data_IF_782705379454
#
_entry.id   IF_782705379454
#
_cell.length_a   1.000
_cell.length_b   1.000
_cell.length_c   1.000
_cell.angle_alpha   90.00
_cell.angle_beta   90.00
_cell.angle_gamma   90.00
#
_symmetry.space_group_name_H-M   'P 1'
#
loop_
_entity.id
_entity.type
_entity.pdbx_description
1 polymer ?
#
# COMPACT_ATOMS: atom_id res chain seq x y z
N UNK A 1 17.18 -23.30 -16.74
CA UNK A 1 17.78 -24.00 -16.77
C UNK A 1 17.01 -25.77 -17.43
N UNK A 2 16.07 -25.88 -16.66
CA UNK A 2 14.96 -26.92 -16.20
C UNK A 2 13.73 -26.83 -17.48
N UNK A 3 13.32 -25.35 -17.60
CA UNK A 3 12.73 -25.06 -18.84
C UNK A 3 13.49 -25.31 -20.54
N UNK A 4 14.37 -24.64 -20.37
CA UNK A 4 15.33 -25.28 -21.95
C UNK A 4 15.61 -26.18 -21.99
N UNK A 5 15.97 -27.45 -21.07
CA UNK A 5 16.05 -28.57 -21.45
C UNK A 5 14.90 -29.35 -21.35
N UNK A 6 14.00 -28.84 -20.85
CA UNK A 6 12.37 -29.63 -21.44
C UNK A 6 12.34 -29.72 -22.47
N UNK A 7 12.20 -28.22 -22.88
CA UNK A 7 11.67 -27.97 -24.69
C UNK A 7 12.96 -28.64 -25.46
N UNK A 8 14.28 -28.90 -25.28
CA UNK A 8 15.25 -29.52 -26.03
C UNK A 8 14.39 -30.88 -26.41
N UNK A 9 14.10 -31.66 -25.28
CA UNK A 9 13.21 -33.28 -24.89
C UNK A 9 12.17 -33.41 -25.43
N UNK A 10 11.19 -32.10 -25.35
CA UNK A 10 9.55 -32.80 -25.47
C UNK A 10 9.26 -32.99 -23.66
N UNK A 11 9.72 -33.14 -22.64
CA UNK A 11 9.55 -33.42 -21.50
C UNK A 11 10.19 -32.85 -20.29
N UNK A 12 9.70 -32.82 -19.26
CA UNK A 12 10.05 -32.55 -17.81
C UNK A 12 11.16 -33.48 -17.80
N UNK A 13 12.65 -32.47 -18.05
CA UNK A 13 14.32 -33.18 -17.74
C UNK A 13 14.97 -32.08 -16.89
N UNK A 14 16.13 -32.88 -16.51
CA UNK A 14 16.99 -32.65 -15.22
C UNK A 14 17.68 -31.74 -16.38
N UNK A 15 18.29 -30.65 -16.22
CA UNK A 15 19.57 -30.07 -17.09
C UNK A 15 20.69 -30.68 -16.49
N UNK A 16 20.85 -31.24 -15.66
CA UNK A 16 22.50 -31.81 -15.32
C UNK A 16 22.28 -33.20 -16.24
N UNK A 17 21.98 -33.52 -16.62
CA UNK A 17 21.93 -34.58 -17.30
C UNK A 17 22.02 -34.36 -18.46
N UNK A 18 22.13 -32.79 -19.47
CA UNK A 18 22.68 -32.75 -20.39
C UNK A 18 23.74 -32.13 -20.63
N UNK A 19 24.51 -32.58 -22.40
CA UNK A 19 26.18 -32.34 -21.84
C UNK A 19 26.52 -30.97 -21.33
N UNK A 20 27.35 -30.63 -20.70
CA UNK A 20 27.88 -29.44 -20.68
C UNK A 20 27.79 -28.22 -21.64
N UNK A 21 27.06 -27.34 -21.53
CA UNK A 21 27.37 -26.03 -22.34
C UNK A 21 28.41 -25.55 -22.39
N UNK A 22 29.31 -25.07 -23.72
CA UNK A 22 30.49 -23.99 -23.46
C UNK A 22 30.28 -22.71 -22.75
N UNK A 23 31.06 -21.90 -21.83
CA UNK A 23 30.34 -20.87 -21.22
C UNK A 23 30.70 -19.79 -22.79
N UNK A 24 29.30 -18.96 -22.86
CA UNK A 24 29.38 -17.80 -24.05
C UNK A 24 30.48 -17.04 -23.53
N UNK A 25 31.21 -16.89 -24.96
CA UNK A 25 32.62 -15.95 -24.46
C UNK A 25 32.06 -14.83 -24.29
N UNK A 26 31.67 -13.54 -23.64
CA UNK A 26 31.46 -11.72 -23.61
C UNK A 26 32.45 -11.46 -24.78
N UNK A 27 31.80 -10.42 -25.42
CA UNK A 27 32.33 -9.96 -26.84
C UNK A 27 32.96 -9.05 -26.33
N UNK A 28 34.34 -8.80 -26.94
CA UNK A 28 35.16 -7.35 -26.38
C UNK A 28 34.42 -6.13 -26.11
N UNK A 29 33.37 -6.08 -26.79
CA UNK A 29 32.38 -4.73 -27.26
C UNK A 29 31.10 -4.58 -27.69
N UNK A 30 30.17 -4.51 -26.36
CA UNK A 30 28.89 -4.74 -26.81
C UNK A 30 28.43 -3.76 -27.91
N UNK A 31 27.24 -4.33 -28.95
CA UNK A 31 26.63 -3.26 -29.79
C UNK A 31 25.85 -2.10 -28.81
N UNK A 32 25.99 -0.84 -28.33
CA UNK A 32 25.08 -0.53 -27.55
C UNK A 32 24.25 0.87 -28.71
N UNK A 33 23.22 0.51 -28.47
CA UNK A 33 22.12 1.73 -29.41
C UNK A 33 21.18 2.63 -28.53
N UNK A 34 21.62 3.68 -28.71
CA UNK A 34 21.04 4.50 -27.58
C UNK A 34 20.09 5.45 -28.26
N UNK A 35 19.51 4.98 -29.56
CA UNK A 35 18.66 5.87 -30.49
C UNK A 35 17.61 6.09 -29.76
N UNK A 36 16.83 5.03 -28.53
CA UNK A 36 15.38 5.36 -28.12
C UNK A 36 15.79 6.25 -26.69
N UNK A 37 16.99 6.37 -26.36
CA UNK A 37 16.97 7.36 -24.72
C UNK A 37 16.96 8.61 -24.96
N UNK A 38 15.62 9.22 -24.96
CA UNK A 38 15.37 11.10 -24.94
C UNK A 38 16.47 11.25 -23.66
N UNK A 39 17.59 12.26 -23.93
CA UNK A 39 18.40 12.72 -23.10
C UNK A 39 17.84 13.73 -22.14
N UNK A 40 18.15 13.94 -21.24
CA UNK A 40 17.28 15.53 -20.25
C UNK A 40 17.35 16.20 -20.95
N UNK A 41 16.93 17.28 -20.90
CA UNK A 41 16.96 19.06 -21.86
C UNK A 41 18.11 19.80 -20.63
N UNK A 42 18.85 20.64 -21.63
CA UNK A 42 19.65 21.47 -20.95
C UNK A 42 19.08 22.46 -19.39
N UNK A 43 19.72 22.18 -18.44
CA UNK A 43 19.41 23.10 -16.80
C UNK A 43 18.48 23.96 -17.64
N UNK A 44 18.83 25.02 -17.76
CA UNK A 44 17.92 26.66 -18.61
C UNK A 44 16.94 26.22 -19.08
N UNK A 45 16.44 25.05 -19.96
CA UNK A 45 15.04 24.60 -20.97
C UNK A 45 14.25 23.60 -19.78
N UNK A 46 14.92 23.06 -18.76
CA UNK A 46 13.94 22.31 -17.99
C UNK A 46 13.43 22.88 -16.74
N UNK A 47 14.12 24.36 -16.48
CA UNK A 47 12.93 24.95 -15.97
C UNK A 47 11.80 25.58 -16.23
N UNK A 48 11.90 25.63 -17.69
CA UNK A 48 10.50 26.48 -18.52
C UNK A 48 9.53 25.19 -19.15
N UNK A 49 9.97 23.62 -18.66
CA UNK A 49 9.62 22.55 -19.41
C UNK A 49 8.10 22.70 -18.19
N UNK A 50 7.21 22.47 -19.60
CA UNK A 50 5.67 22.03 -19.13
C UNK A 50 5.53 20.53 -19.04
N UNK A 51 4.98 19.98 -18.15
CA UNK A 51 4.75 18.58 -17.70
C UNK A 51 3.52 18.50 -18.10
N UNK A 52 3.82 17.88 -19.47
CA UNK A 52 2.39 17.31 -20.24
C UNK A 52 1.84 15.85 -19.43
N UNK A 53 0.82 16.16 -18.98
CA UNK A 53 -0.03 14.67 -18.66
C UNK A 53 -1.47 14.33 -19.34
N UNK A 54 -1.62 13.01 -19.83
CA UNK A 54 -2.88 12.48 -20.36
C UNK A 54 -4.23 12.96 -19.09
N UNK A 55 -5.10 12.16 -20.20
CA UNK A 55 -6.21 12.90 -19.33
C UNK A 55 -6.47 12.27 -17.90
N UNK A 56 -6.33 11.18 -18.07
CA UNK A 56 -6.29 9.74 -16.49
C UNK A 56 -4.87 10.37 -15.61
N UNK A 57 -4.22 11.08 -16.14
CA UNK A 57 -3.05 11.17 -15.42
C UNK A 57 -3.57 12.44 -14.08
N UNK A 58 -3.80 12.24 -12.67
CA UNK A 58 -3.72 13.46 -11.66
C UNK A 58 -2.82 13.11 -10.66
N UNK A 59 -2.74 14.43 -10.13
CA UNK A 59 -2.03 14.65 -9.50
C UNK A 59 -2.06 13.59 -8.20
N UNK A 60 -0.27 13.43 -7.20
CA UNK A 60 -0.54 12.27 -6.14
C UNK A 60 -1.64 13.26 -5.44
N UNK A 61 -2.05 12.12 -4.39
CA UNK A 61 -3.27 12.67 -3.47
C UNK A 61 -2.18 13.30 -2.26
N UNK A 62 -2.80 14.61 -1.46
CA UNK A 62 -1.81 15.23 -0.99
C UNK A 62 -1.98 14.31 0.45
N UNK A 63 -0.88 14.89 1.56
CA UNK A 63 -0.67 14.25 2.98
C UNK A 63 -0.44 15.04 3.48
N UNK A 64 -0.47 14.83 4.94
CA UNK A 64 -0.44 15.87 6.32
C UNK A 64 0.71 15.04 7.35
N UNK A 65 0.66 15.68 7.92
CA UNK A 65 1.62 15.12 9.03
C UNK A 65 0.46 14.55 9.72
N UNK A 66 1.27 12.72 10.56
CA UNK A 66 0.38 12.55 11.30
C UNK A 66 -0.28 13.14 12.46
N UNK A 67 -1.89 13.06 12.52
CA UNK A 67 -2.53 13.65 13.72
C UNK A 67 -2.00 12.67 15.06
N UNK A 68 -2.19 13.31 16.04
CA UNK A 68 -1.58 13.12 16.85
C UNK A 68 -2.88 12.78 17.87
N UNK A 69 -4.41 13.17 17.39
CA UNK A 69 -5.47 12.34 17.88
C UNK A 69 -6.11 12.22 16.84
N UNK A 70 -6.67 10.90 16.74
CA UNK A 70 -7.53 10.59 15.45
C UNK A 70 -9.24 10.26 15.92
N UNK A 71 -9.92 10.60 15.94
CA UNK A 71 -11.44 9.91 16.28
C UNK A 71 -12.54 9.91 14.87
N UNK A 72 -12.74 9.01 14.79
CA UNK A 72 -13.61 8.49 13.06
C UNK A 72 -14.13 7.06 13.34
N UNK A 73 -15.30 6.86 12.60
CA UNK A 73 -15.92 6.06 12.38
C UNK A 73 -15.32 4.61 11.90
N UNK A 74 -15.25 3.38 12.15
CA UNK A 74 -15.18 2.12 11.57
C UNK A 74 -16.31 1.85 10.17
N UNK A 75 -15.33 2.26 8.87
CA UNK A 75 -16.15 2.19 7.66
C UNK A 75 -16.58 1.24 7.34
N UNK A 76 -15.42 0.36 7.87
CA UNK A 76 -15.43 -1.18 7.05
C UNK A 76 -15.12 -2.29 8.09
N UNK A 77 -15.71 -3.27 8.68
CA UNK A 77 -15.02 -4.26 9.61
C UNK A 77 -15.40 -5.62 8.02
N UNK A 78 -14.17 -6.05 8.15
CA UNK A 78 -13.74 -7.63 7.33
C UNK A 78 -13.33 -8.45 8.29
N UNK A 79 -13.33 -10.01 7.35
CA UNK A 79 -12.62 -11.45 8.28
C UNK A 79 -11.16 -11.13 8.07
N UNK A 80 -11.10 -12.14 8.16
CA UNK A 80 -9.24 -13.10 7.49
C UNK A 80 -9.33 -12.93 6.01
N UNK A 81 -7.65 -13.00 6.00
CA UNK A 81 -7.48 -13.10 4.47
C UNK A 81 -8.06 -12.36 3.47
N UNK A 82 -8.25 -10.99 3.56
CA UNK A 82 -8.42 -9.52 2.78
C UNK A 82 -7.12 -9.82 2.10
N UNK A 83 -7.33 -9.87 0.80
CA UNK A 83 -6.21 -9.53 -0.39
C UNK A 83 -6.68 -8.56 -1.01
N UNK A 84 -5.73 -8.04 -1.46
CA UNK A 84 -4.97 -6.57 -2.41
C UNK A 84 -6.15 -6.65 -3.12
N UNK A 85 -6.51 -7.81 -3.95
CA UNK A 85 -7.88 -7.69 -4.65
C UNK A 85 -8.76 -7.51 -3.88
N UNK A 86 -9.43 -7.71 -2.90
CA UNK A 86 -10.27 -7.04 -2.38
C UNK A 86 -10.28 -5.85 -2.17
N UNK A 87 -8.92 -5.17 -1.76
CA UNK A 87 -8.85 -3.81 -1.28
C UNK A 87 -9.39 -2.88 -2.54
N UNK A 88 -8.14 -3.15 -3.71
CA UNK A 88 -8.24 -2.80 -5.12
C UNK A 88 -8.29 -3.69 -6.04
N UNK A 89 -9.83 -3.96 -7.05
CA UNK A 89 -9.50 -4.95 -8.07
C UNK A 89 -8.37 -4.16 -9.04
N UNK A 90 -8.32 -5.24 -9.97
CA UNK A 90 -7.52 -5.30 -11.10
C UNK A 90 -8.13 -5.41 -12.00
N UNK A 91 -9.41 -5.55 -12.44
CA UNK A 91 -10.14 -5.83 -13.79
C UNK A 91 -9.86 -4.77 -14.94
N UNK A 92 -9.99 -5.01 -16.17
CA UNK A 92 -10.01 -4.57 -17.04
C UNK A 92 -11.14 -3.11 -16.89
N UNK A 93 -11.78 -2.74 -16.30
CA UNK A 93 -12.74 -1.93 -15.90
C UNK A 93 -11.69 -1.17 -14.65
N UNK A 94 -10.91 -1.53 -13.97
CA UNK A 94 -9.85 -0.28 -12.94
C UNK A 94 -8.73 0.06 -13.71
N UNK A 95 -7.88 -1.04 -14.56
CA UNK A 95 -6.47 -0.58 -14.81
C UNK A 95 -6.40 0.45 -15.53
N UNK A 96 -7.38 1.24 -16.08
CA UNK A 96 -6.88 2.26 -16.92
C UNK A 96 -6.93 3.53 -16.56
N UNK A 97 -7.52 3.41 -15.14
CA UNK A 97 -7.13 4.53 -13.89
C UNK A 97 -5.94 4.44 -12.95
N UNK A 98 -4.94 3.82 -13.12
CA UNK A 98 -4.17 3.46 -12.13
C UNK A 98 -2.71 4.92 -12.04
N UNK A 99 -3.44 5.66 -12.72
CA UNK A 99 -2.57 7.30 -12.35
C UNK A 99 -3.53 8.39 -12.30
N UNK A 100 -4.58 7.67 -11.93
CA UNK A 100 -5.90 8.45 -11.56
C UNK A 100 -6.94 8.39 -10.27
N UNK A 101 -5.38 8.32 -8.77
CA UNK A 101 -6.03 7.75 -7.49
C UNK A 101 -7.67 8.16 -7.17
N UNK A 102 -8.19 9.59 -7.86
CA UNK A 102 -9.38 9.71 -7.56
C UNK A 102 -10.78 8.92 -8.17
N UNK A 103 -10.30 8.67 -8.95
CA UNK A 103 -11.30 7.64 -9.90
C UNK A 103 -10.95 6.27 -9.41
N UNK A 104 -10.06 6.13 -9.10
CA UNK A 104 -9.82 3.93 -8.92
C UNK A 104 -10.58 3.72 -7.52
N UNK A 105 -10.48 4.91 -7.10
CA UNK A 105 -10.88 4.98 -5.58
C UNK A 105 -11.91 4.61 -5.72
N UNK A 106 -13.13 4.98 -6.08
CA UNK A 106 -14.20 4.74 -6.48
C UNK A 106 -14.42 3.05 -6.77
N UNK A 107 -13.95 1.95 -6.63
CA UNK A 107 -13.75 0.75 -7.09
C UNK A 107 -12.87 0.03 -5.37
N UNK A 108 -12.70 1.32 -4.41
CA UNK A 108 -12.04 0.93 -3.29
C UNK A 108 -13.31 -0.54 -2.85
N UNK A 109 -12.60 -1.87 -2.55
CA UNK A 109 -13.66 -2.97 -1.78
C UNK A 109 -15.30 -3.08 -2.38
N UNK A 110 -14.69 -2.95 -4.20
CA UNK A 110 -16.39 -3.32 -4.45
C UNK A 110 -16.71 -4.63 -4.92
N UNK A 111 -15.49 -5.93 -4.44
CA UNK A 111 -16.12 -6.74 -4.14
C UNK A 111 -15.97 -7.32 -3.00
N UNK A 112 -16.20 -6.39 -1.94
CA UNK A 112 -16.39 -6.78 -0.55
C UNK A 112 -18.09 -6.34 -0.20
N UNK A 113 -17.73 -4.80 -0.67
CA UNK A 113 -18.95 -4.20 0.07
C UNK A 113 -18.67 -2.79 -1.18
N UNK A 114 -20.07 -2.87 -1.75
CA UNK A 114 -20.14 -1.79 -3.13
C UNK A 114 -20.04 -0.22 -2.67
N UNK A 115 -20.78 -0.22 -1.73
CA UNK A 115 -20.76 1.19 -0.64
C UNK A 115 -19.65 1.50 -0.18
N UNK A 116 -19.03 0.94 0.04
CA UNK A 116 -17.80 1.38 0.97
C UNK A 116 -16.71 2.71 0.53
N UNK A 117 -17.15 2.94 -0.58
CA UNK A 117 -16.44 4.05 -1.16
C UNK A 117 -17.17 5.29 -1.07
N UNK A 118 -18.33 5.37 -0.94
CA UNK A 118 -19.15 6.61 -0.77
C UNK A 118 -19.46 6.82 0.46
N UNK A 119 -19.59 5.79 1.64
CA UNK A 119 -19.62 5.66 2.85
C UNK A 119 -18.29 6.59 3.20
N UNK A 120 -16.63 6.30 2.93
CA UNK A 120 -15.67 6.99 2.97
C UNK A 120 -15.64 7.61 2.57
N UNK A 121 -16.34 8.43 1.88
CA UNK A 121 -16.34 9.47 0.69
C UNK A 121 -16.95 10.79 2.04
N UNK A 122 -18.40 10.19 2.38
CA UNK A 122 -19.11 10.65 2.75
C UNK A 122 -18.50 10.93 4.84
N UNK A 123 -18.41 10.19 4.89
CA UNK A 123 -17.20 10.17 6.17
C UNK A 123 -16.24 11.53 6.45
N UNK A 124 -15.25 11.55 5.53
CA UNK A 124 -14.08 11.95 5.29
C UNK A 124 -12.97 11.18 5.81
N UNK A 125 -13.29 10.78 7.06
CA UNK A 125 -11.93 9.80 7.81
C UNK A 125 -12.98 8.69 8.05
N UNK A 126 -12.00 7.80 8.19
CA UNK A 126 -12.45 6.56 9.01
C UNK A 126 -11.03 5.31 9.57
N UNK A 127 -11.53 4.18 9.88
CA UNK A 127 -10.57 2.96 10.30
C UNK A 127 -11.28 2.23 9.37
N UNK A 128 -10.66 1.16 9.03
CA UNK A 128 -10.98 -0.10 8.52
C UNK A 128 -10.47 -1.18 9.63
N UNK A 129 -11.48 -2.01 9.61
CA UNK A 129 -10.96 -3.13 11.02
C UNK A 129 -11.09 -4.84 9.96
N UNK A 130 -9.80 -5.32 10.35
CA UNK A 130 -9.48 -6.73 9.44
C UNK A 130 -9.43 -7.83 10.14
N UNK A 131 -9.39 -8.74 9.91
CA UNK A 131 -9.13 -10.36 10.36
C UNK A 131 -7.74 -10.51 10.43
N UNK A 132 -6.96 -11.85 10.35
CA UNK A 132 -6.04 -11.86 10.16
C UNK A 132 -5.33 -12.19 8.95
N UNK A 133 -3.88 -11.71 8.34
CA UNK A 133 -3.30 -12.02 7.07
C UNK A 133 -3.73 -10.90 6.14
N UNK A 134 -4.47 -9.45 6.78
CA UNK A 134 -4.92 -8.43 5.65
C UNK A 134 -3.90 -8.03 5.21
N UNK A 135 -4.37 -8.08 3.49
CA UNK A 135 -3.36 -7.28 2.53
C UNK A 135 -2.69 -8.45 1.98
N UNK A 136 -2.81 -9.67 1.80
CA UNK A 136 -2.62 -10.82 0.76
C UNK A 136 -2.16 -10.19 -0.41
N UNK A 137 -1.64 -11.03 -0.94
CA UNK A 137 -1.49 -11.08 -2.41
C UNK A 137 -0.13 -10.59 -2.92
N UNK A 138 -1.11 -9.82 -4.54
CA UNK A 138 0.37 -8.97 -4.81
C UNK A 138 0.59 -8.04 -4.25
N UNK A 139 2.09 -7.37 -4.57
CA UNK A 139 2.39 -5.75 -4.22
C UNK A 139 1.79 -4.64 -5.09
N UNK A 140 0.80 -4.12 -4.24
CA UNK A 140 -0.24 -3.32 -4.78
C UNK A 140 -0.22 -1.82 -3.87
N UNK A 141 0.48 -0.53 -4.55
CA UNK A 141 0.42 0.53 -3.58
C UNK A 141 -1.21 1.17 -3.81
N UNK A 142 -1.86 0.94 -4.98
CA UNK A 142 -3.06 1.45 -4.59
C UNK A 142 -3.77 0.60 -3.48
N UNK A 143 -3.61 -0.27 -3.23
CA UNK A 143 -4.46 -0.76 -2.08
C UNK A 143 -4.14 -0.27 -0.80
N UNK A 144 -3.13 0.72 -0.94
CA UNK A 144 -3.14 1.53 0.31
C UNK A 144 -3.98 3.51 0.01
N UNK A 145 -3.40 3.41 -1.36
CA UNK A 145 -3.61 4.99 -1.83
C UNK A 145 -4.87 5.42 -2.05
N UNK A 146 -5.84 4.19 -2.39
CA UNK A 146 -7.01 4.16 -2.36
C UNK A 146 -7.79 4.66 -1.17
N UNK A 147 -7.37 3.89 -0.20
CA UNK A 147 -7.60 3.84 1.14
C UNK A 147 -7.57 5.49 1.67
N UNK A 148 -6.28 6.07 1.38
CA UNK A 148 -5.77 7.26 2.19
C UNK A 148 -6.36 8.04 1.52
N UNK A 149 -6.82 8.23 -0.29
CA UNK A 149 -7.60 9.13 -0.78
C UNK A 149 -9.04 9.00 -0.11
N UNK A 150 -9.70 8.09 0.47
CA UNK A 150 -10.75 7.89 1.00
C UNK A 150 -10.80 8.35 2.46
N UNK A 151 -9.88 8.86 2.90
CA UNK A 151 -9.58 9.66 4.47
C UNK A 151 -9.51 8.12 5.31
N UNK A 152 -9.15 7.34 4.83
CA UNK A 152 -8.32 6.13 6.02
C UNK A 152 -7.36 6.56 6.82
N UNK A 153 -7.61 6.51 7.69
CA UNK A 153 -6.62 6.73 9.09
C UNK A 153 -5.33 5.57 9.59
N UNK A 154 -6.54 4.60 9.67
CA UNK A 154 -5.50 3.70 10.18
C UNK A 154 -6.62 2.05 10.03
N UNK A 155 -5.56 0.93 9.98
CA UNK A 155 -5.92 -0.29 9.60
C UNK A 155 -5.71 -1.26 10.74
N UNK A 156 -6.77 -1.36 11.37
CA UNK A 156 -6.64 -2.31 12.49
C UNK A 156 -6.69 -3.57 12.43
N UNK A 157 -5.70 -5.04 12.27
CA UNK A 157 -6.30 -5.88 12.42
C UNK A 157 -5.34 -6.99 12.99
N UNK A 158 -5.96 -8.54 13.04
CA UNK A 158 -5.51 -9.69 14.02
C UNK A 158 -3.81 -9.59 13.71
N UNK A 159 -3.40 -9.11 12.32
CA UNK A 159 -2.16 -9.67 11.48
C UNK A 159 -2.74 -9.23 9.83
N UNK A 160 -1.04 -8.55 9.20
CA UNK A 160 -1.32 -8.39 8.13
C UNK A 160 0.11 -9.03 7.79
N UNK A 161 -0.22 -9.11 6.28
CA UNK A 161 0.37 -9.36 4.98
C UNK A 161 1.45 -8.29 5.16
N UNK A 162 3.30 -8.59 4.98
CA UNK A 162 3.95 -7.63 5.21
C UNK A 162 4.26 -6.72 4.13
N UNK A 163 4.25 -7.05 2.95
CA UNK A 163 4.43 -5.98 2.03
C UNK A 163 3.18 -4.67 1.97
N UNK A 164 2.11 -5.49 2.49
CA UNK A 164 0.56 -4.40 2.70
C UNK A 164 1.18 -3.62 3.89
N UNK A 165 1.27 -4.06 5.01
CA UNK A 165 1.43 -3.30 5.84
C UNK A 165 3.13 -2.01 5.71
N UNK A 166 4.01 -2.32 4.76
CA UNK A 166 4.92 -1.20 4.72
C UNK A 166 3.90 -0.14 3.39
N UNK A 167 3.14 -1.12 2.68
CA UNK A 167 2.70 0.07 1.54
C UNK A 167 1.35 0.75 2.72
N UNK A 168 0.94 0.63 3.18
CA UNK A 168 0.05 1.25 4.36
C UNK A 168 0.90 2.42 5.00
N UNK A 169 2.01 2.08 5.52
CA UNK A 169 3.41 3.24 6.09
C UNK A 169 3.64 3.86 5.56
N UNK A 170 3.83 3.65 3.90
CA UNK A 170 4.29 4.47 2.90
C UNK A 170 3.20 5.88 2.05
N UNK A 171 2.25 4.79 2.57
CA UNK A 171 0.71 5.69 2.34
C UNK A 171 0.49 7.01 3.52
N UNK A 172 1.34 6.82 4.89
CA UNK A 172 1.18 7.64 5.76
C UNK A 172 -0.20 7.13 6.30
N UNK A 173 -0.86 5.76 6.36
CA UNK A 173 -1.75 4.81 7.50
C UNK A 173 -1.37 4.41 7.93
N UNK A 174 -1.36 3.98 9.06
CA UNK A 174 -1.14 3.50 10.86
C UNK A 174 -1.86 1.92 10.42
N UNK A 175 -0.88 1.16 10.55
CA UNK A 175 -0.80 -0.47 10.22
C UNK A 175 -1.11 -0.61 11.93
N UNK A 176 -1.96 -1.07 12.45
CA UNK A 176 -1.79 -1.49 14.10
C UNK A 176 -2.96 -2.62 14.60
N UNK A 177 -1.74 -3.40 15.28
CA UNK A 177 -2.34 -4.81 15.17
C UNK A 177 -2.77 -5.12 16.79
N UNK A 178 -3.98 -5.97 16.85
CA UNK A 178 -4.25 -6.19 17.81
C UNK A 178 -3.49 -7.04 18.87
N UNK A 179 -3.44 -6.46 20.28
CA UNK A 179 -2.63 -7.32 21.37
C UNK A 179 -3.22 -8.51 21.45
N UNK A 180 -4.34 -8.94 21.86
CA UNK A 180 -5.31 -9.86 21.96
C UNK A 180 -5.69 -9.91 20.73
N UNK A 181 -6.17 -10.98 20.01
CA UNK A 181 -6.80 -11.38 18.69
C UNK A 181 -8.23 -11.08 18.55
N UNK A 182 -9.07 -11.75 20.08
CA UNK A 182 -10.21 -11.92 20.00
C UNK A 182 -10.99 -10.84 20.45
N UNK A 183 -10.19 -9.25 20.70
CA UNK A 183 -10.65 -7.87 21.02
C UNK A 183 -11.12 -7.57 19.48
N UNK A 184 -11.03 -8.25 18.61
CA UNK A 184 -11.57 -7.71 16.93
C UNK A 184 -12.68 -8.16 17.13
N UNK A 185 -13.54 -8.90 18.03
CA UNK A 185 -15.20 -9.51 18.07
C UNK A 185 -15.58 -8.36 18.79
N UNK A 186 -14.84 -7.21 19.64
CA UNK A 186 -15.69 -6.07 20.83
C UNK A 186 -15.75 -4.96 19.72
N UNK A 187 -15.56 -4.81 18.46
CA UNK A 187 -15.71 -3.38 17.55
C UNK A 187 -16.49 -4.24 16.40
N UNK A 188 -17.31 -2.80 15.87
CA UNK A 188 -18.88 -3.25 15.00
C UNK A 188 -18.63 -2.47 14.00
N UNK A 189 -18.61 -2.70 12.91
CA UNK A 189 -18.75 -1.04 11.71
C UNK A 189 -19.96 -0.12 12.45
N UNK A 190 -19.29 0.96 12.05
CA UNK A 190 -20.21 1.93 12.49
C UNK A 190 -19.74 2.44 13.87
N UNK A 191 -18.96 1.76 14.37
CA UNK A 191 -18.76 2.15 16.10
C UNK A 191 -17.39 3.15 15.80
N UNK A 192 -17.64 4.26 16.99
CA UNK A 192 -16.80 5.86 16.95
C UNK A 192 -15.36 4.85 17.54
N UNK A 193 -14.11 5.20 16.77
CA UNK A 193 -12.98 4.86 17.40
C UNK A 193 -12.03 6.18 18.00
N UNK A 194 -11.23 5.82 18.80
CA UNK A 194 -10.28 6.78 18.94
C UNK A 194 -9.08 6.66 19.63
N UNK A 195 -8.18 7.20 19.13
CA UNK A 195 -6.50 6.87 19.31
C UNK A 195 -5.88 8.59 19.38
N UNK A 196 -5.25 8.63 21.01
CA UNK A 196 -4.76 10.00 21.59
C UNK A 196 -3.70 9.46 21.97
N UNK A 197 -2.60 10.44 21.84
CA UNK A 197 -0.87 10.62 21.36
C UNK A 197 -0.27 9.71 20.72
N UNK A 198 -1.13 9.61 19.41
CA UNK A 198 -0.44 8.55 18.51
C UNK A 198 0.92 8.67 17.88
N UNK A 199 1.40 9.96 18.08
CA UNK A 199 2.80 10.43 17.77
C UNK A 199 3.94 10.23 18.54
N UNK A 200 3.75 9.92 20.28
CA UNK A 200 4.21 9.50 21.32
C UNK A 200 4.55 8.22 21.31
N UNK A 201 2.78 7.44 21.00
CA UNK A 201 3.11 6.14 20.98
C UNK A 201 3.64 5.29 19.85
N UNK A 202 4.39 6.00 19.08
CA UNK A 202 5.12 5.68 18.32
C UNK A 202 6.50 4.66 18.67
N UNK A 203 6.94 5.94 19.40
CA UNK A 203 8.25 5.36 20.19
C UNK A 203 7.73 4.02 21.00
N UNK A 204 6.95 3.76 22.07
CA UNK A 204 6.25 2.95 23.09
C UNK A 204 6.15 1.68 22.09
N UNK A 205 5.59 1.38 20.66
CA UNK A 205 5.10 0.45 19.55
C UNK A 205 3.63 -0.07 20.20
N UNK A 206 2.81 0.95 21.09
CA UNK A 206 2.05 0.63 21.86
C UNK A 206 1.19 1.87 21.74
N UNK A 207 -0.58 1.68 21.63
CA UNK A 207 -1.17 2.18 21.76
C UNK A 207 -2.56 1.89 22.46
N UNK A 208 -3.70 3.06 22.73
CA UNK A 208 -4.74 2.11 23.68
C UNK A 208 -5.75 2.74 22.29
N UNK A 209 -6.77 1.87 21.87
CA UNK A 209 -8.06 2.40 21.19
C UNK A 209 -8.94 2.46 22.57
N UNK A 210 -9.73 3.45 22.38
CA UNK A 210 -10.47 3.58 22.70
C UNK A 210 -12.03 3.29 21.79
N UNK A 211 -13.10 2.04 22.55
CA UNK A 211 -14.60 2.08 21.47
C UNK A 211 -15.52 2.35 22.46
N UNK A 212 -16.06 3.41 23.07
CA UNK A 212 -17.00 3.49 23.57
C UNK A 212 -16.38 3.36 25.33
N UNK A 213 -16.80 2.72 26.22
CA UNK A 213 -16.13 2.09 27.46
C UNK A 213 -15.11 1.38 27.11
N UNK A 214 -15.05 1.01 26.12
CA UNK A 214 -13.92 -0.23 26.34
C UNK A 214 -12.39 0.61 25.76
N UNK A 215 -11.46 -0.12 26.39
CA UNK A 215 -9.76 0.47 26.05
C UNK A 215 -9.31 -0.86 25.53
N UNK A 216 -9.01 -0.72 24.10
CA UNK A 216 -8.07 -1.92 23.34
C UNK A 216 -6.72 -1.92 23.23
N UNK A 217 -5.92 -2.78 23.98
CA UNK A 217 -4.57 -2.72 23.63
C UNK A 217 -4.32 -2.99 22.41
N UNK A 218 -3.52 -2.09 21.49
CA UNK A 218 -3.22 -2.13 20.16
C UNK A 218 -1.42 -1.58 20.03
N UNK A 219 -0.61 -2.68 19.28
CA UNK A 219 0.58 -2.66 18.94
C UNK A 219 1.17 -2.37 17.58
N UNK A 220 2.13 -1.78 17.36
CA UNK A 220 2.92 -1.59 16.03
C UNK A 220 4.19 -2.36 15.77
N UNK A 221 4.38 -2.89 14.70
CA UNK A 221 6.03 -3.56 14.30
C UNK A 221 6.37 -2.65 13.50
N UNK A 222 6.60 -1.71 13.97
CA UNK A 222 7.45 -0.24 12.83
C UNK A 222 9.13 -0.40 13.31
N UNK A 223 9.87 -0.70 11.83
CA UNK A 223 11.05 -0.28 12.22
C UNK A 223 11.26 1.44 12.54
N UNK A 224 12.48 1.83 12.70
CA UNK A 224 13.02 3.15 13.09
C UNK A 224 12.20 4.35 11.89
N UNK A 225 12.57 3.67 10.42
CA UNK A 225 12.90 4.61 9.52
C UNK A 225 10.96 4.95 9.11
N UNK A 226 10.58 3.81 9.56
CA UNK A 226 8.89 3.41 9.35
C UNK A 226 7.89 4.76 9.97
N UNK A 227 8.38 4.87 11.34
CA UNK A 227 7.87 5.57 12.61
C UNK A 227 8.33 7.18 11.49
N UNK A 228 9.51 7.83 11.08
CA UNK A 228 9.12 8.74 10.45
C UNK A 228 8.89 9.04 9.34
N UNK A 229 8.46 8.18 8.64
CA UNK A 229 7.86 8.06 7.29
C UNK A 229 6.58 8.28 8.16
N UNK A 230 5.53 7.83 9.03
CA UNK A 230 4.22 7.91 9.86
C UNK A 230 4.58 9.42 9.35
N UNK A 231 5.28 9.82 10.92
CA UNK A 231 5.18 11.39 11.45
C UNK A 231 5.40 12.43 10.31
N UNK A 232 5.87 12.19 9.06
CA UNK A 232 6.19 13.09 7.94
C UNK A 232 4.35 13.01 7.12
N UNK A 233 3.68 12.17 7.38
CA UNK A 233 2.58 12.42 6.79
C UNK A 233 2.64 10.86 5.30
N UNK A 234 3.90 10.17 5.05
CA UNK A 234 3.88 9.47 4.18
C UNK A 234 5.78 9.41 3.52
N UNK A 235 5.87 8.34 2.66
CA UNK A 235 6.95 8.25 2.40
C UNK A 235 7.56 9.51 1.50
N UNK A 236 6.67 10.11 0.62
CA UNK A 236 7.00 11.42 -0.55
C UNK A 236 7.20 12.55 0.24
N UNK A 237 6.22 12.80 1.35
CA UNK A 237 6.42 14.02 2.36
C UNK A 237 8.00 13.86 3.18
N UNK A 238 8.31 12.59 3.66
CA UNK A 238 9.66 12.50 4.61
C UNK A 238 10.48 12.67 3.51
N UNK A 239 10.62 11.91 2.17
CA UNK A 239 11.84 12.04 0.85
C UNK A 239 11.85 13.76 0.88
N UNK A 240 10.51 14.56 0.63
CA UNK A 240 10.45 16.08 0.81
C UNK A 240 11.53 16.45 2.08
N UNK A 241 11.67 16.26 2.96
CA UNK A 241 12.18 16.80 4.19
C UNK A 241 13.64 16.41 4.06
N UNK A 242 13.99 15.50 3.56
CA UNK A 242 15.31 15.32 3.47
C UNK A 242 15.99 15.46 2.17
N UNK A 243 15.69 16.49 1.55
CA UNK A 243 16.48 17.34 0.19
C UNK A 243 16.04 19.26 0.75
#
# INVERSE_FOLDING_TARGET
ETAAASALTGYITDPTTLPPIAQPQQPDRFRINDDGIIAPLPAAEAETAEVLRGPNIKPFPETSPLDDHIEAAVILKVGDNITTDHIMPAGSKVLPYRSNIPKISEFCFSVVDETFAARAKEAGKGFIVGGSNYGQGSSREHAALAPLYLGIKAVIAKSFARIHAANLVNAGILPLIFENPDDYDEIEQGDVLRLDGVRTALGDDRIILHAGDKNIPLRMELAKRQKEVLLAGGLLDYAAMEN
#
